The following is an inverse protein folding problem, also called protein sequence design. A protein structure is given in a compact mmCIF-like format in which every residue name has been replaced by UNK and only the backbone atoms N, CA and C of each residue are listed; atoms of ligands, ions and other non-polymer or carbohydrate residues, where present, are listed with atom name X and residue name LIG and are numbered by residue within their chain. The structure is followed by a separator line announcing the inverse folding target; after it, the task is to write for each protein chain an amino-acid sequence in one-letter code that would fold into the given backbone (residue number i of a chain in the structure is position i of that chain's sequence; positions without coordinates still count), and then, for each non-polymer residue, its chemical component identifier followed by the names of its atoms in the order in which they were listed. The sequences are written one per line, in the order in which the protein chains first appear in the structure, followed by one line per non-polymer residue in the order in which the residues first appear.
data_IF_425778309647
#
_entry.id   IF_425778309647
#
_cell.length_a   1.000
_cell.length_b   1.000
_cell.length_c   1.000
_cell.angle_alpha   90.00
_cell.angle_beta   90.00
_cell.angle_gamma   90.00
#
_symmetry.space_group_name_H-M   'P 1'
#
loop_
_entity.id
_entity.type
_entity.pdbx_description
1 polymer ?
#
# COMPACT_ATOMS: atom_id res chain seq x y z
N UNK A 1 -12.21 -0.98 14.14
CA UNK A 1 -13.59 -0.12 13.82
C UNK A 1 -14.56 -1.89 13.01
N UNK A 2 -15.48 -2.05 13.50
CA UNK A 2 -15.94 -3.53 13.15
C UNK A 2 -16.77 -3.16 11.68
N UNK A 3 -17.95 -2.32 12.07
CA UNK A 3 -18.54 -2.08 10.62
C UNK A 3 -17.52 -1.02 9.44
N UNK A 4 -16.93 -0.61 9.67
CA UNK A 4 -16.04 1.08 8.83
C UNK A 4 -15.83 -0.10 7.08
N UNK A 5 -16.38 0.06 6.31
CA UNK A 5 -16.72 -0.63 4.61
C UNK A 5 -15.95 -0.09 3.58
N UNK A 6 -15.62 1.39 4.20
CA UNK A 6 -14.82 2.45 3.05
C UNK A 6 -14.32 3.21 4.13
N UNK A 7 -13.17 3.67 3.42
CA UNK A 7 -12.01 4.42 3.74
C UNK A 7 -11.98 5.58 2.33
N UNK A 8 -11.98 7.21 2.57
CA UNK A 8 -11.18 7.85 1.37
C UNK A 8 -10.54 9.05 2.38
N UNK A 9 -9.54 9.56 1.53
CA UNK A 9 -8.64 10.28 2.01
C UNK A 9 -8.72 11.55 1.15
N UNK A 10 -8.24 12.42 1.57
CA UNK A 10 -8.81 13.91 0.54
C UNK A 10 -7.17 14.23 0.08
N UNK A 11 -6.82 15.06 -0.51
CA UNK A 11 -5.66 15.84 -1.06
C UNK A 11 -4.65 15.91 -0.18
N UNK A 12 -3.27 15.78 0.19
CA UNK A 12 -2.24 15.96 1.03
C UNK A 12 -2.90 15.93 2.56
N UNK A 13 -4.05 14.91 2.83
CA UNK A 13 -4.46 14.62 4.36
C UNK A 13 -3.50 14.02 5.17
N UNK A 14 -2.25 13.36 4.77
CA UNK A 14 -1.79 12.55 5.72
C UNK A 14 -0.34 12.90 5.14
N UNK A 15 0.19 14.17 4.07
CA UNK A 15 1.63 14.54 3.54
C UNK A 15 2.22 14.95 4.56
N UNK A 16 3.67 14.00 4.60
CA UNK A 16 4.57 14.18 5.24
C UNK A 16 4.50 13.34 6.55
N UNK A 17 3.70 12.13 6.17
CA UNK A 17 3.77 11.45 7.48
C UNK A 17 4.88 10.18 7.46
N UNK A 18 5.34 9.41 8.90
CA UNK A 18 6.15 8.63 8.58
C UNK A 18 5.46 7.06 8.42
N UNK A 19 4.54 7.42 9.35
CA UNK A 19 3.81 5.83 9.25
C UNK A 19 2.39 5.64 9.50
N UNK A 20 2.08 4.58 8.65
CA UNK A 20 0.92 4.58 7.93
C UNK A 20 0.11 3.49 8.35
N UNK A 21 -0.97 3.11 9.41
CA UNK A 21 -1.42 1.80 9.98
C UNK A 21 -2.81 2.03 9.53
N UNK A 22 -2.66 0.53 8.66
CA UNK A 22 -4.48 0.16 8.48
C UNK A 22 -4.22 -1.71 8.89
N UNK A 23 -5.15 -1.57 10.71
CA UNK A 23 -4.89 -2.84 11.03
C UNK A 23 -6.24 -3.22 11.24
N UNK A 24 -6.75 -4.33 11.41
CA UNK A 24 -7.96 -5.34 12.34
C UNK A 24 -9.20 -4.65 11.77
N UNK A 25 -9.59 -4.40 10.46
CA UNK A 25 -10.84 -3.87 9.49
C UNK A 25 -11.48 -5.05 8.69
N UNK A 26 -11.97 -5.88 9.30
CA UNK A 26 -12.61 -6.89 9.12
C UNK A 26 -13.79 -6.66 8.52
N UNK A 27 -14.35 -5.21 8.29
CA UNK A 27 -15.32 -5.25 7.37
C UNK A 27 -14.83 -4.36 6.21
N UNK A 28 -13.96 -3.94 5.96
CA UNK A 28 -13.58 -2.96 5.00
C UNK A 28 -13.32 -3.63 3.60
N UNK A 29 -14.00 -2.52 2.35
CA UNK A 29 -13.86 -3.38 1.14
C UNK A 29 -13.11 -2.19 0.13
N UNK A 30 -12.68 -1.12 0.37
CA UNK A 30 -12.19 0.22 0.07
C UNK A 30 -11.42 0.84 0.28
N UNK A 31 -10.42 1.18 -0.30
CA UNK A 31 -9.37 2.49 -0.06
C UNK A 31 -9.54 3.14 -0.57
N UNK A 32 -9.89 4.29 -0.86
CA UNK A 32 -9.86 5.49 -1.69
C UNK A 32 -8.57 6.48 -1.52
N UNK A 33 -7.66 6.64 -2.18
CA UNK A 33 -6.43 7.54 -2.06
C UNK A 33 -7.11 9.10 -2.74
N UNK A 34 -6.88 9.96 -2.10
CA UNK A 34 -6.47 11.54 -3.54
C UNK A 34 -5.32 11.48 -3.62
N UNK A 35 -4.81 12.76 -4.44
CA UNK A 35 -3.55 13.10 -4.42
C UNK A 35 -2.79 13.42 -3.39
N UNK A 36 -1.32 13.00 -3.39
CA UNK A 36 -0.56 13.08 -2.47
C UNK A 36 -0.86 12.76 -0.89
N UNK A 37 -1.79 11.96 -0.74
CA UNK A 37 -2.86 11.96 0.33
C UNK A 37 -1.94 11.08 1.64
N UNK A 38 -0.94 10.06 1.28
CA UNK A 38 0.41 9.29 1.94
C UNK A 38 1.61 9.69 1.40
N UNK A 39 1.78 11.01 0.56
CA UNK A 39 3.52 11.14 0.28
C UNK A 39 4.12 11.21 1.63
N UNK A 40 5.29 9.79 1.86
CA UNK A 40 5.62 9.73 3.25
C UNK A 40 6.92 11.06 2.92
N UNK A 41 7.76 11.22 4.22
CA UNK A 41 8.29 12.40 4.95
C UNK A 41 9.81 11.90 4.14
N UNK A 42 10.08 12.46 2.90
CA UNK A 42 11.79 12.53 2.41
C UNK A 42 12.94 12.80 3.07
N UNK A 43 12.72 13.59 4.60
CA UNK A 43 14.21 13.43 5.05
C UNK A 43 13.96 12.67 5.91
N UNK A 44 13.34 11.73 6.49
CA UNK A 44 13.39 10.34 7.30
C UNK A 44 13.04 9.44 6.51
N UNK A 45 13.12 8.90 5.03
CA UNK A 45 12.27 8.18 4.17
C UNK A 45 12.43 7.09 4.89
N UNK A 46 14.15 6.55 5.22
CA UNK A 46 14.39 5.42 5.96
C UNK A 46 13.66 4.54 7.04
N UNK A 47 13.11 5.80 8.29
CA UNK A 47 11.80 5.33 9.18
C UNK A 47 10.29 5.21 8.68
N UNK A 48 10.14 4.93 6.90
CA UNK A 48 8.88 5.22 6.62
C UNK A 48 8.05 3.77 6.33
N UNK A 49 6.73 3.90 7.21
CA UNK A 49 6.30 2.66 7.26
C UNK A 49 4.85 2.10 6.67
N UNK A 50 4.47 1.45 5.68
CA UNK A 50 3.05 1.15 5.69
C UNK A 50 2.46 -0.06 6.04
N UNK A 51 1.84 -0.28 6.89
CA UNK A 51 1.17 -1.60 7.28
C UNK A 51 -0.49 -2.04 7.37
N UNK A 52 -0.56 -2.95 6.49
CA UNK A 52 -1.88 -3.50 6.18
C UNK A 52 -2.10 -4.90 6.95
N UNK A 53 -3.03 -4.85 7.79
CA UNK A 53 -3.05 -5.81 8.69
C UNK A 53 -4.66 -6.78 8.76
N UNK A 54 -4.43 -8.00 8.09
CA UNK A 54 -5.78 -8.15 8.68
C UNK A 54 -6.97 -7.23 8.60
N UNK A 55 -7.13 -7.17 7.03
CA UNK A 55 -7.81 -6.57 6.13
C UNK A 55 -8.79 -7.75 5.30
N UNK A 56 -9.12 -8.52 5.55
CA UNK A 56 -9.80 -9.77 4.85
C UNK A 56 -11.10 -9.74 4.12
N UNK A 57 -11.11 -8.53 3.95
CA UNK A 57 -13.05 -8.26 2.89
C UNK A 57 -12.47 -7.33 1.72
N UNK A 58 -11.38 -6.69 2.24
CA UNK A 58 -10.48 -5.17 0.97
C UNK A 58 -10.88 -6.00 -0.19
N UNK A 59 -11.53 -5.01 -1.31
CA UNK A 59 -11.28 -5.37 -2.78
C UNK A 59 -10.71 -4.60 -3.34
N UNK A 60 -10.78 -3.45 -3.16
CA UNK A 60 -10.16 -1.91 -3.64
C UNK A 60 -9.12 -1.35 -3.01
N UNK A 61 -8.16 -0.75 -3.83
CA UNK A 61 -7.34 0.43 -2.76
C UNK A 61 -6.94 1.21 -4.09
N UNK A 62 -7.27 2.14 -4.29
CA UNK A 62 -7.26 3.10 -5.23
C UNK A 62 -6.83 4.54 -4.96
N UNK A 63 -5.30 4.78 -6.14
CA UNK A 63 -4.91 6.08 -5.98
C UNK A 63 -6.14 7.11 -6.89
N UNK A 64 -6.17 8.08 -7.23
CA UNK A 64 -7.79 8.79 -7.97
C UNK A 64 -6.86 9.60 -8.92
N UNK A 65 -5.62 10.30 -8.81
CA UNK A 65 -4.96 10.63 -9.66
C UNK A 65 -3.55 10.04 -10.11
N UNK A 66 -3.73 9.95 -11.92
CA UNK A 66 -2.67 9.01 -12.75
C UNK A 66 -0.95 9.88 -12.33
N UNK A 67 -0.61 11.03 -11.82
CA UNK A 67 0.60 11.93 -11.39
C UNK A 67 0.34 12.07 -9.90
N UNK A 68 0.26 11.06 -9.14
CA UNK A 68 0.66 11.47 -7.39
C UNK A 68 1.59 10.92 -7.00
N UNK A 69 2.36 11.65 -5.80
CA UNK A 69 3.21 11.09 -5.25
C UNK A 69 2.55 10.59 -3.82
N UNK A 70 1.20 9.67 -3.77
CA UNK A 70 1.06 8.97 -2.47
C UNK A 70 2.14 8.46 -2.45
N UNK A 71 2.45 7.31 -1.33
CA UNK A 71 3.08 6.88 -0.95
C UNK A 71 4.63 6.61 -1.87
N UNK A 72 4.99 7.62 -2.65
CA UNK A 72 6.38 8.06 -2.29
C UNK A 72 7.39 8.27 -1.60
N UNK A 73 8.72 8.10 -1.16
CA UNK A 73 9.89 7.90 -0.49
C UNK A 73 9.29 6.97 0.74
N UNK A 74 8.11 6.20 0.33
CA UNK A 74 7.95 4.48 1.44
C UNK A 74 9.22 3.86 1.52
N UNK A 75 9.90 3.70 2.21
CA UNK A 75 10.83 2.25 2.80
C UNK A 75 10.50 1.44 3.40
N UNK A 76 9.33 1.10 4.04
CA UNK A 76 8.99 -0.45 4.42
C UNK A 76 7.31 -0.36 4.32
N UNK A 77 7.09 -2.06 3.75
CA UNK A 77 5.62 -2.32 3.94
C UNK A 77 5.76 -3.39 3.90
N UNK A 78 4.45 -3.51 4.43
CA UNK A 78 4.00 -4.82 5.67
C UNK A 78 2.43 -4.83 5.24
N UNK A 79 2.52 -6.09 4.29
CA UNK A 79 0.99 -6.42 3.63
C UNK A 79 0.63 -7.69 4.40
N UNK A 80 0.14 -7.81 5.38
CA UNK A 80 -0.64 -9.22 6.03
C UNK A 80 -1.75 -9.65 6.27
N UNK A 81 -1.84 -10.74 5.92
CA UNK A 81 -3.63 -11.68 5.92
C UNK A 81 -4.68 -10.29 5.05
N UNK A 82 -4.61 -10.41 3.58
CA UNK A 82 -5.01 -9.13 2.86
C UNK A 82 -5.39 -10.18 1.42
N UNK A 83 -6.58 -9.71 1.18
CA UNK A 83 -6.67 -10.67 -0.42
C UNK A 83 -6.13 -10.06 -1.39
N UNK A 84 -5.38 -10.62 -2.38
CA UNK A 84 -4.50 -10.30 -3.35
C UNK A 84 -5.25 -10.32 -4.78
N UNK A 85 -6.21 -9.92 -4.74
CA UNK A 85 -7.09 -9.41 -5.97
C UNK A 85 -6.32 -8.37 -7.12
N UNK A 86 -6.67 -8.86 -8.35
CA UNK A 86 -6.03 -8.43 -9.66
C UNK A 86 -5.78 -6.38 -9.17
N UNK A 87 -6.91 -6.22 -8.86
CA UNK A 87 -7.64 -4.52 -8.48
C UNK A 87 -6.62 -3.72 -7.41
N UNK A 88 -5.79 -4.26 -6.62
CA UNK A 88 -5.40 -3.57 -5.61
C UNK A 88 -4.16 -3.02 -5.22
N UNK A 89 -3.33 -3.19 -6.30
CA UNK A 89 -2.01 -2.68 -6.68
C UNK A 89 -2.02 -1.99 -7.72
N UNK A 90 -1.89 -0.82 -8.08
CA UNK A 90 -1.06 -0.71 -9.55
C UNK A 90 -0.66 0.92 -9.07
N UNK A 91 0.86 0.76 -8.55
CA UNK A 91 1.91 1.81 -7.90
C UNK A 91 3.51 0.97 -8.62
N UNK A 92 2.95 1.74 -9.69
CA UNK A 92 5.07 1.39 -10.98
C UNK A 92 6.16 3.02 -9.54
N UNK A 93 5.43 3.53 -10.11
CA UNK A 93 6.55 5.07 -9.27
C UNK A 93 6.43 5.16 -7.61
N UNK A 94 5.28 4.36 -6.83
CA UNK A 94 5.15 4.57 -6.07
C UNK A 94 6.27 3.68 -4.68
N UNK A 95 6.59 2.73 -5.29
CA UNK A 95 7.10 1.76 -4.81
C UNK A 95 8.86 1.57 -5.00
N UNK A 96 9.04 2.85 -5.94
CA UNK A 96 10.73 3.32 -6.23
C UNK A 96 11.33 3.19 -5.36
N UNK A 97 11.54 3.49 -3.76
CA UNK A 97 12.46 4.09 -2.89
C UNK A 97 11.96 2.53 -1.79
N UNK A 98 11.23 1.77 -1.93
CA UNK A 98 11.13 0.72 -0.99
C UNK A 98 12.18 0.19 -1.32
N UNK A 99 12.99 -0.37 -0.04
CA UNK A 99 13.74 -1.09 0.54
C UNK A 99 13.30 -2.44 1.40
N UNK A 100 12.52 -2.29 2.26
CA UNK A 100 11.74 -3.42 3.07
C UNK A 100 10.20 -4.21 2.39
N UNK A 101 9.76 -5.21 1.39
CA UNK A 101 9.08 -5.12 1.68
C UNK A 101 8.43 -6.59 2.24
N UNK A 102 7.20 -6.85 2.58
CA UNK A 102 6.95 -8.15 3.19
C UNK A 102 5.20 -8.31 2.80
N UNK A 103 4.82 -9.15 2.24
CA UNK A 103 3.74 -9.96 1.46
C UNK A 103 3.13 -11.26 1.67
N UNK A 104 2.31 -11.44 3.11
CA UNK A 104 1.76 -12.80 3.54
C UNK A 104 0.30 -12.56 2.89
N UNK A 105 -0.50 -13.33 1.85
CA UNK A 105 -1.84 -13.26 1.48
C UNK A 105 -2.68 -14.30 2.56
N UNK A 106 -3.97 -14.24 1.99
CA UNK A 106 -4.80 -15.14 2.83
C UNK A 106 -5.21 -15.99 1.44
N UNK A 107 -4.69 -15.81 -0.08
CA UNK A 107 -4.82 -16.05 -1.10
C UNK A 107 -3.47 -16.61 -1.75
N UNK A 108 -3.34 -17.81 -2.65
CA UNK A 108 -2.12 -18.30 -3.40
C UNK A 108 -1.91 -18.32 -4.54
N UNK A 109 -3.05 -17.26 -5.34
CA UNK A 109 -2.53 -17.18 -6.71
C UNK A 109 -2.28 -15.28 -6.21
N UNK A 110 -1.44 -15.05 -6.69
CA UNK A 110 -0.66 -13.57 -7.22
C UNK A 110 -0.53 -13.03 -8.47
N UNK A 111 -1.09 -12.40 -9.18
CA UNK A 111 -0.07 -11.49 -10.58
C UNK A 111 0.31 -10.22 -10.17
N UNK A 112 1.17 -10.30 -9.57
CA UNK A 112 1.82 -8.37 -8.96
C UNK A 112 2.00 -7.67 -10.47
N UNK A 113 1.46 -6.95 -11.28
CA UNK A 113 2.45 -6.26 -12.15
C UNK A 113 2.65 -4.79 -11.05
N UNK A 114 4.17 -5.29 -10.87
CA UNK A 114 5.04 -3.89 -10.94
C UNK A 114 5.16 -3.61 -11.85
N UNK A 115 5.35 -2.88 -13.09
CA UNK A 115 5.72 -2.40 -13.62
C UNK A 115 7.09 -1.85 -13.32
N UNK A 116 8.37 -3.04 -13.51
CA UNK A 116 9.52 -3.01 -12.77
C UNK A 116 10.29 -2.42 -13.48
N UNK A 117 11.20 -1.11 -12.81
CA UNK A 117 12.01 -0.09 -13.08
C UNK A 117 12.91 -1.05 -12.15
N UNK A 118 13.66 -2.25 -12.22
CA UNK A 118 14.16 -3.12 -11.58
C UNK A 118 14.32 -3.29 -9.92
N UNK A 119 13.88 -2.77 -8.91
CA UNK A 119 14.77 -3.25 -7.80
C UNK A 119 14.27 -4.22 -6.88
N UNK A 120 12.37 -4.49 -7.28
CA UNK A 120 11.90 -4.94 -6.06
C UNK A 120 12.05 -6.98 -6.83
N UNK A 121 12.63 -7.41 -8.31
CA UNK A 121 12.25 -8.87 -8.33
C UNK A 121 13.13 -8.87 -7.60
N UNK A 122 13.93 -8.64 -6.67
CA UNK A 122 15.10 -9.55 -5.31
C UNK A 122 13.87 -10.27 -3.76
N UNK A 123 13.00 -9.82 -4.39
CA UNK A 123 11.89 -10.07 -3.11
C UNK A 123 10.79 -11.16 -3.48
N UNK A 124 10.84 -11.55 -4.41
CA UNK A 124 10.32 -12.97 -5.37
C UNK A 124 10.95 -14.22 -5.37
N UNK A 125 11.70 -14.65 -3.88
CA UNK A 125 11.61 -15.94 -3.92
C UNK A 125 10.74 -16.99 -3.56
N UNK A 126 10.69 -17.87 -4.45
CA UNK A 126 9.20 -18.76 -4.62
C UNK A 126 9.43 -20.00 -3.50
N UNK A 127 9.26 -20.32 -2.34
CA UNK A 127 8.83 -21.40 -1.84
C UNK A 127 8.01 -22.51 -2.67
#
# INVERSE_FOLDING_TARGET
MPKLKRMEFGPEAFAGCMKATFENLPELRSIVFAIDSFKFNKRCYEDTELTMRNLPKLKTCKVIPRRSATFVYLYSAILENIPLADDVLFFSEAFNYVQNFSLKSIQSMFRLFIDISQPLLKYFVRE
#
